data_IF_491205607997
#
_entry.id   IF_491205607997
#
_cell.length_a   1.000
_cell.length_b   1.000
_cell.length_c   1.000
_cell.angle_alpha   90.00
_cell.angle_beta   90.00
_cell.angle_gamma   90.00
#
_symmetry.space_group_name_H-M   'P 1'
#
loop_
_entity.id
_entity.type
_entity.pdbx_description
1 polymer ?
#
# COMPACT_ATOMS: atom_id res chain seq x y z
N UNK A 1 -2.08 -24.14 -5.57
CA UNK A 1 -2.51 -22.70 -6.16
C UNK A 1 -2.35 -22.14 -7.74
N UNK A 2 -2.62 -21.69 -8.49
CA UNK A 2 -2.88 -21.38 -9.51
C UNK A 2 -1.71 -20.39 -9.79
N UNK A 3 -0.71 -20.16 -10.58
CA UNK A 3 0.52 -19.31 -10.48
C UNK A 3 0.10 -18.04 -10.86
N UNK A 4 0.27 -17.16 -10.07
CA UNK A 4 -0.40 -15.64 -11.22
C UNK A 4 0.38 -15.54 -12.45
N UNK A 5 -0.05 -15.34 -13.33
CA UNK A 5 0.40 -15.10 -14.76
C UNK A 5 1.01 -13.93 -14.89
N UNK A 6 1.83 -13.12 -15.77
CA UNK A 6 1.41 -12.07 -16.74
C UNK A 6 0.76 -11.72 -17.36
N UNK A 7 -0.41 -12.74 -18.10
CA UNK A 7 -1.35 -12.82 -18.53
C UNK A 7 -2.52 -11.91 -17.72
N UNK A 8 -2.82 -12.61 -16.33
CA UNK A 8 -3.20 -11.99 -15.66
C UNK A 8 -3.09 -11.22 -15.08
N UNK A 9 -1.97 -10.55 -15.07
CA UNK A 9 -1.42 -8.92 -13.92
C UNK A 9 -1.54 -8.15 -15.86
N UNK A 10 -1.74 -8.62 -16.81
CA UNK A 10 -2.27 -7.51 -17.85
C UNK A 10 -3.20 -7.17 -18.38
N UNK A 11 -4.36 -7.85 -18.10
CA UNK A 11 -5.69 -7.84 -17.76
C UNK A 11 -6.06 -7.27 -16.43
N UNK A 12 -5.45 -7.06 -15.50
CA UNK A 12 -5.79 -6.40 -14.30
C UNK A 12 -5.24 -4.55 -14.36
N UNK A 13 -4.01 -4.80 -15.46
CA UNK A 13 -3.03 -3.70 -15.49
C UNK A 13 -3.96 -2.90 -16.85
N UNK A 14 -4.31 -3.39 -17.99
CA UNK A 14 -4.70 -2.50 -19.29
C UNK A 14 -4.24 -2.31 -20.39
N UNK A 15 -2.53 -2.63 -19.90
CA UNK A 15 -1.65 -2.67 -21.15
C UNK A 15 -0.34 -3.31 -20.65
N UNK A 16 0.48 -2.91 -22.20
CA UNK A 16 1.68 -3.42 -22.27
C UNK A 16 2.90 -3.12 -21.49
N UNK A 17 3.13 -2.28 -21.70
CA UNK A 17 4.01 -1.65 -20.63
C UNK A 17 4.13 -1.52 -18.96
N UNK A 18 4.46 -2.51 -18.31
CA UNK A 18 4.30 -2.73 -16.44
C UNK A 18 5.39 -3.97 -16.19
N UNK A 19 6.33 -3.52 -14.80
CA UNK A 19 6.97 -4.34 -14.46
C UNK A 19 5.91 -4.87 -13.06
N UNK A 20 6.18 -6.28 -12.62
CA UNK A 20 5.41 -6.56 -11.29
C UNK A 20 6.34 -7.90 -10.62
N UNK A 21 5.67 -7.99 -9.21
CA UNK A 21 6.50 -9.02 -8.10
C UNK A 21 4.76 -9.03 -7.24
N UNK A 22 5.42 -10.39 -6.76
CA UNK A 22 4.03 -10.82 -6.19
C UNK A 22 4.84 -12.23 -4.92
N UNK A 23 3.89 -12.08 -4.06
CA UNK A 23 3.94 -12.65 -2.90
C UNK A 23 2.97 -13.77 -2.86
N UNK A 24 3.04 -15.57 -3.16
CA UNK A 24 1.93 -15.94 -3.24
C UNK A 24 0.87 -15.86 -1.60
N UNK A 25 -0.13 -16.13 -1.93
CA UNK A 25 -0.90 -16.15 -0.53
C UNK A 25 -0.82 -17.86 0.38
N UNK A 26 -0.77 -17.58 1.33
CA UNK A 26 -0.22 -18.63 2.21
C UNK A 26 -1.98 -19.39 2.50
N UNK A 27 -2.69 -20.16 1.99
CA UNK A 27 -4.19 -20.87 2.06
C UNK A 27 -5.31 -19.82 2.08
N UNK A 28 -5.92 -19.16 2.71
CA UNK A 28 -6.55 -18.00 2.41
C UNK A 28 -6.48 -16.71 3.06
N UNK A 29 -5.20 -16.77 3.29
CA UNK A 29 -4.61 -15.20 3.61
C UNK A 29 -3.56 -14.76 3.17
N UNK A 30 -2.73 -13.52 3.34
CA UNK A 30 -2.01 -13.23 2.59
C UNK A 30 -1.53 -12.99 0.95
N UNK A 31 -1.00 -13.01 0.68
CA UNK A 31 -0.47 -12.62 -1.05
C UNK A 31 -0.19 -11.36 -0.95
N UNK A 32 0.64 -10.76 -1.63
CA UNK A 32 1.03 -9.11 -2.59
C UNK A 32 0.93 -9.41 -4.32
N UNK A 33 0.63 -8.48 -4.60
CA UNK A 33 0.90 -8.11 -6.02
C UNK A 33 1.12 -6.25 -6.01
N UNK A 34 2.13 -6.32 -6.77
CA UNK A 34 2.48 -4.85 -6.79
C UNK A 34 2.88 -5.03 -8.40
N UNK A 35 1.83 -3.84 -8.98
CA UNK A 35 2.39 -3.47 -10.56
C UNK A 35 3.03 -2.19 -10.97
N UNK A 36 3.69 -2.04 -11.45
CA UNK A 36 4.03 -0.54 -11.92
C UNK A 36 4.25 -0.06 -13.46
N UNK A 37 4.18 0.93 -13.60
CA UNK A 37 4.19 1.86 -15.45
C UNK A 37 6.05 1.48 -15.21
N UNK A 38 6.90 0.68 -16.20
CA UNK A 38 7.91 0.71 -16.83
C UNK A 38 8.43 1.87 -17.93
N UNK A 39 7.91 2.36 -17.97
CA UNK A 39 7.73 3.66 -19.35
C UNK A 39 8.06 4.78 -18.37
N UNK A 40 7.37 5.15 -17.05
CA UNK A 40 8.08 6.40 -16.52
C UNK A 40 8.77 5.67 -14.62
N UNK A 41 8.99 4.82 -14.41
CA UNK A 41 9.99 3.91 -13.71
C UNK A 41 11.07 2.96 -14.21
N UNK A 42 11.83 3.25 -13.79
CA UNK A 42 13.15 2.41 -13.86
C UNK A 42 13.21 1.55 -12.87
N UNK A 43 13.70 0.19 -12.42
CA UNK A 43 13.54 -0.78 -11.14
C UNK A 43 15.41 -0.63 -10.80
N UNK A 44 15.82 -0.10 -10.04
CA UNK A 44 17.30 -0.13 -9.65
C UNK A 44 17.88 -1.23 -8.78
N UNK A 45 16.63 -1.62 -7.34
CA UNK A 45 16.76 -3.03 -6.80
C UNK A 45 15.69 -3.52 -6.10
N UNK A 46 15.80 -4.18 -5.53
CA UNK A 46 14.33 -5.20 -4.93
C UNK A 46 14.98 -6.00 -3.92
N UNK A 47 13.82 -5.93 -2.67
CA UNK A 47 14.24 -6.88 -1.25
C UNK A 47 12.27 -7.13 -1.29
N UNK A 48 11.74 -8.31 -1.25
CA UNK A 48 10.68 -9.01 -1.49
C UNK A 48 11.42 -10.62 -0.36
N UNK A 49 10.35 -9.62 1.15
CA UNK A 49 10.24 -10.58 1.94
C UNK A 49 9.20 -11.74 2.04
N UNK A 50 8.39 -11.84 3.26
CA UNK A 50 7.23 -12.92 3.44
C UNK A 50 5.98 -11.94 3.20
N UNK A 51 6.26 -10.51 3.75
CA UNK A 51 4.93 -9.55 4.34
C UNK A 51 5.16 -8.67 4.01
N UNK A 52 6.03 -8.20 2.61
CA UNK A 52 6.42 -7.05 1.98
C UNK A 52 7.12 -7.18 0.76
N UNK A 53 6.89 -6.45 -0.23
CA UNK A 53 7.53 -6.31 -1.59
C UNK A 53 8.25 -4.59 -1.52
N UNK A 54 9.08 -4.47 -1.63
CA UNK A 54 10.22 -3.20 -1.55
C UNK A 54 10.90 -3.25 -2.95
N UNK A 55 10.08 -2.07 -3.36
CA UNK A 55 11.49 -1.77 -4.93
C UNK A 55 12.12 -0.46 -4.97
N UNK A 56 13.24 -0.53 -4.78
CA UNK A 56 13.74 1.09 -5.14
C UNK A 56 13.68 1.00 -6.51
N UNK A 57 13.02 2.79 -6.92
CA UNK A 57 12.96 2.92 -8.22
C UNK A 57 13.44 4.41 -8.48
N UNK A 58 13.67 4.95 -10.00
CA UNK A 58 14.08 5.97 -10.01
C UNK A 58 13.35 6.46 -10.87
N UNK A 59 12.91 7.61 -11.35
CA UNK A 59 11.96 8.27 -12.06
C UNK A 59 12.69 8.70 -13.30
N UNK A 60 12.37 8.15 -14.43
CA UNK A 60 12.45 8.54 -15.61
C UNK A 60 12.97 9.65 -15.96
N UNK A 61 11.95 10.70 -15.52
CA UNK A 61 12.03 12.04 -16.17
C UNK A 61 12.31 12.95 -15.23
N UNK A 62 13.24 13.00 -14.28
CA UNK A 62 13.99 13.48 -12.73
C UNK A 62 14.95 13.13 -12.55
N UNK A 63 14.87 11.45 -12.53
CA UNK A 63 15.83 10.33 -11.76
C UNK A 63 15.61 10.94 -10.21
N UNK A 64 14.67 11.07 -9.64
CA UNK A 64 14.48 11.07 -8.66
C UNK A 64 14.92 9.56 -7.96
N UNK A 65 14.96 9.17 -6.77
CA UNK A 65 15.42 7.96 -6.31
C UNK A 65 14.48 7.76 -4.95
N UNK A 66 13.70 6.44 -4.95
CA UNK A 66 12.99 6.16 -3.71
C UNK A 66 12.54 4.98 -3.51
N UNK A 67 12.06 4.54 -2.36
CA UNK A 67 12.03 3.18 -2.20
C UNK A 67 10.15 2.85 -2.37
N UNK A 68 9.43 2.36 -2.62
CA UNK A 68 8.30 1.71 -2.50
C UNK A 68 8.01 0.57 -1.73
N UNK A 69 7.17 0.51 -0.33
CA UNK A 69 7.23 -0.80 -0.19
C UNK A 69 5.64 -1.39 0.20
N UNK A 70 5.27 -1.77 -0.40
CA UNK A 70 3.67 -2.97 -0.31
C UNK A 70 4.02 -3.79 1.00
N UNK A 71 2.85 -3.66 1.48
CA UNK A 71 2.98 -4.84 2.79
C UNK A 71 1.81 -5.22 3.13
N UNK A 72 1.75 -6.28 4.14
CA UNK A 72 0.85 -6.68 5.10
C UNK A 72 1.36 -7.28 6.04
N UNK A 73 0.14 -6.56 7.41
CA UNK A 73 0.77 -6.95 8.61
C UNK A 73 0.17 -8.20 9.21
N UNK A 74 0.40 -9.76 9.24
CA UNK A 74 -0.72 -10.49 9.77
C UNK A 74 -1.06 -10.38 10.84
N UNK A 75 -2.38 -11.04 11.05
CA UNK A 75 -3.21 -11.20 12.41
C UNK A 75 -2.17 -11.89 13.58
N UNK A 76 -1.52 -12.78 13.65
CA UNK A 76 -0.46 -13.78 14.23
C UNK A 76 0.48 -12.53 14.64
N UNK A 77 0.76 -13.10 16.50
CA UNK A 77 1.61 -12.26 16.72
C UNK A 77 3.22 -12.50 16.10
N UNK A 78 3.70 -13.78 15.70
CA UNK A 78 4.92 -14.18 15.49
C UNK A 78 5.06 -13.39 14.08
N UNK A 79 4.06 -13.43 12.75
CA UNK A 79 4.17 -12.92 11.55
C UNK A 79 3.95 -11.70 11.57
N UNK A 80 3.24 -10.64 12.74
CA UNK A 80 3.20 -9.45 12.62
C UNK A 80 4.65 -8.78 13.11
N UNK A 81 5.72 -9.58 14.14
CA UNK A 81 7.03 -9.14 14.44
C UNK A 81 7.99 -9.59 13.40
N UNK A 82 7.49 -10.38 12.40
CA UNK A 82 8.27 -10.62 11.25
C UNK A 82 7.91 -9.43 10.43
N UNK A 83 7.02 -8.76 10.19
CA UNK A 83 6.60 -7.87 9.34
C UNK A 83 7.21 -6.33 9.51
N UNK A 84 7.26 -6.21 10.77
CA UNK A 84 8.18 -5.30 11.46
C UNK A 84 9.57 -5.10 11.22
N UNK A 85 10.35 -5.91 11.30
CA UNK A 85 11.55 -6.54 11.16
C UNK A 85 11.84 -6.63 9.63
N UNK A 86 10.98 -7.10 8.51
CA UNK A 86 11.18 -6.56 7.57
C UNK A 86 11.37 -4.92 7.31
N UNK A 87 10.04 -4.43 7.88
CA UNK A 87 10.31 -3.32 7.10
C UNK A 87 11.56 -2.33 8.01
N UNK A 88 11.93 -3.18 8.65
CA UNK A 88 13.22 -2.54 9.62
C UNK A 88 14.66 -2.74 9.23
N UNK A 89 14.84 -3.85 8.26
CA UNK A 89 15.47 -4.11 7.20
C UNK A 89 15.55 -3.24 5.79
N UNK A 90 14.41 -3.29 4.96
CA UNK A 90 14.21 -1.96 4.02
C UNK A 90 14.64 -0.68 4.38
N UNK A 91 14.40 0.12 5.56
CA UNK A 91 15.39 1.20 6.25
C UNK A 91 16.51 1.28 6.29
N UNK A 92 16.73 0.32 6.65
CA UNK A 92 18.22 -0.08 7.20
C UNK A 92 19.32 -0.60 5.61
N UNK A 93 18.33 -1.07 4.49
CA UNK A 93 18.49 -1.36 3.47
C UNK A 93 19.11 -0.10 2.13
N UNK A 94 18.35 0.42 2.36
CA UNK A 94 18.04 1.67 1.56
C UNK A 94 17.51 2.54 2.77
N UNK A 95 18.19 4.19 2.64
CA UNK A 95 18.53 5.43 2.64
C UNK A 95 17.51 6.43 1.95
N UNK A 96 17.08 7.10 2.01
CA UNK A 96 16.38 8.45 1.75
C UNK A 96 14.96 8.39 1.38
N UNK A 97 14.22 9.17 0.52
CA UNK A 97 12.80 9.16 0.02
C UNK A 97 12.16 7.69 0.19
N UNK A 98 11.24 7.47 1.41
CA UNK A 98 9.89 5.78 0.96
C UNK A 98 8.96 6.32 1.04
N UNK A 99 8.01 5.53 0.45
CA UNK A 99 6.58 5.15 0.97
C UNK A 99 6.42 3.64 0.99
N UNK A 100 5.37 3.49 1.82
CA UNK A 100 4.92 2.18 2.48
C UNK A 100 3.61 2.65 1.73
N UNK A 101 2.67 1.48 1.70
CA UNK A 101 1.59 1.20 1.25
C UNK A 101 1.26 -0.16 1.89
N UNK A 102 0.55 -0.25 2.95
CA UNK A 102 0.43 -1.55 3.59
C UNK A 102 -1.26 -1.39 4.32
N UNK A 103 -1.85 -2.74 4.58
CA UNK A 103 -2.50 -3.37 5.73
C UNK A 103 -1.84 -3.53 6.90
N UNK A 104 -2.20 -2.85 7.91
CA UNK A 104 -1.35 -2.96 8.46
C UNK A 104 -1.67 -3.81 10.04
N UNK A 105 -3.06 -3.85 9.64
CA UNK A 105 -3.99 -4.51 11.16
C UNK A 105 -3.85 -3.82 12.46
N UNK A 106 -3.76 -2.53 12.30
CA UNK A 106 -3.70 -2.02 13.72
C UNK A 106 -4.08 0.02 13.24
N UNK A 107 -4.91 0.51 14.71
CA UNK A 107 -5.23 1.39 14.47
C UNK A 107 -4.42 2.20 15.49
N UNK A 108 -4.24 3.92 14.97
CA UNK A 108 -3.27 4.64 15.53
C UNK A 108 -3.92 5.09 16.89
N UNK A 109 -4.90 5.04 16.63
CA UNK A 109 -5.41 6.08 18.16
C UNK A 109 -7.38 5.51 18.46
N UNK A 110 -7.67 5.62 19.15
CA UNK A 110 -9.31 5.19 19.25
C UNK A 110 -10.61 5.81 18.68
N UNK A 111 -9.92 7.10 17.58
CA UNK A 111 -11.44 7.75 16.33
C UNK A 111 -10.54 7.27 15.55
N UNK A 112 -9.98 6.02 15.20
CA UNK A 112 -9.74 5.32 13.83
C UNK A 112 -10.27 3.94 14.04
N UNK A 113 -11.51 4.13 15.02
CA UNK A 113 -12.45 2.68 15.03
C UNK A 113 -13.85 3.24 14.97
N UNK A 114 -14.92 3.01 15.24
CA UNK A 114 -16.55 3.82 15.47
C UNK A 114 -16.79 2.73 16.56
N UNK A 115 -15.98 1.93 17.02
CA UNK A 115 -16.79 1.18 18.71
C UNK A 115 -15.75 0.70 19.55
N UNK A 116 -15.47 1.19 20.57
CA UNK A 116 -14.53 0.95 21.80
C UNK A 116 -13.57 -0.53 21.46
N UNK A 117 -12.37 -0.16 21.91
CA UNK A 117 -11.44 -1.52 21.93
C UNK A 117 -10.41 -1.25 20.93
N UNK A 118 -9.88 -2.19 20.23
CA UNK A 118 -8.74 -1.96 19.41
C UNK A 118 -7.24 -2.74 20.28
N UNK A 119 -6.62 -3.29 19.50
CA UNK A 119 -5.20 -3.83 20.57
C UNK A 119 -4.11 -3.00 20.55
N UNK A 120 -4.22 -2.14 22.02
CA UNK A 120 -3.35 -1.63 22.36
C UNK A 120 -1.77 -1.80 22.39
N UNK A 121 -1.48 -3.40 21.73
CA UNK A 121 0.36 -3.59 21.78
C UNK A 121 0.11 -3.17 20.06
N UNK A 122 -0.65 -3.49 19.19
CA UNK A 122 -0.28 -3.08 17.46
C UNK A 122 -0.53 -1.66 17.57
N UNK A 123 -1.10 -1.21 18.57
CA UNK A 123 -1.55 0.29 18.13
C UNK A 123 0.06 1.28 18.54
N UNK A 124 0.76 0.24 19.87
CA UNK A 124 2.29 0.91 20.33
C UNK A 124 2.88 0.63 19.51
N UNK A 125 2.87 -0.90 18.61
CA UNK A 125 4.24 -0.83 17.46
C UNK A 125 4.00 0.12 16.15
N UNK A 126 2.85 -0.10 16.13
CA UNK A 126 2.28 1.16 14.59
C UNK A 126 3.26 2.26 14.75
N UNK A 127 2.56 2.80 16.22
CA UNK A 127 3.19 4.37 16.62
C UNK A 127 4.92 4.65 16.72
N UNK A 128 5.34 3.69 17.54
CA UNK A 128 6.69 3.34 17.66
C UNK A 128 7.29 3.51 16.24
N UNK A 129 6.87 2.60 15.54
CA UNK A 129 7.86 2.02 13.91
C UNK A 129 7.37 3.65 13.29
N UNK A 130 6.32 4.29 12.90
CA UNK A 130 6.08 6.01 12.65
C UNK A 130 7.27 6.80 13.33
N UNK A 131 7.16 6.69 14.62
CA UNK A 131 7.93 7.71 15.56
C UNK A 131 9.36 7.54 15.09
N UNK A 132 9.87 6.20 15.10
CA UNK A 132 11.29 5.73 14.89
C UNK A 132 11.68 6.47 13.30
N UNK A 133 10.70 6.31 12.69
CA UNK A 133 11.30 6.24 11.00
C UNK A 133 10.92 7.89 10.37
N UNK A 134 10.65 8.87 11.38
CA UNK A 134 10.07 10.15 11.24
C UNK A 134 9.15 10.02 10.39
N UNK A 135 8.39 8.46 10.09
CA UNK A 135 7.21 8.67 8.99
C UNK A 135 6.08 9.54 9.66
N UNK A 136 5.62 10.11 8.35
CA UNK A 136 4.02 10.68 8.31
C UNK A 136 3.32 10.21 7.50
N UNK A 137 2.11 10.19 8.44
CA UNK A 137 0.91 9.24 7.93
C UNK A 137 -0.35 10.12 7.65
N UNK A 138 -0.38 10.87 6.54
CA UNK A 138 -1.62 11.47 5.98
C UNK A 138 -2.71 11.75 6.16
N UNK A 139 -4.04 12.86 6.52
CA UNK A 139 -5.35 12.70 6.90
C UNK A 139 -5.82 11.68 5.36
N UNK A 140 -6.85 11.04 6.30
CA UNK A 140 -7.38 10.53 4.91
C UNK A 140 -8.54 11.40 4.50
N UNK A 141 -8.72 11.47 3.47
CA UNK A 141 -10.11 12.41 2.95
C UNK A 141 -10.75 11.19 1.84
N UNK A 142 -12.23 11.79 2.66
CA UNK A 142 -13.34 10.88 1.67
C UNK A 142 -14.04 9.81 2.77
N UNK A 143 -13.39 9.73 3.61
CA UNK A 143 -13.69 8.72 4.51
C UNK A 143 -12.90 8.72 5.81
N UNK A 144 -13.35 8.00 7.08
CA UNK A 144 -11.99 7.66 8.42
C UNK A 144 -11.95 6.61 8.31
N UNK A 145 -12.14 5.57 7.75
CA UNK A 145 -12.32 4.04 8.00
C UNK A 145 -12.22 3.16 6.62
N UNK A 146 -11.03 2.00 6.22
CA UNK A 146 -10.90 1.13 5.63
C UNK A 146 -11.03 0.42 5.31
N UNK A 147 -11.76 0.14 6.41
CA UNK A 147 -11.88 -1.58 6.29
C UNK A 147 -13.38 -2.11 7.51
N UNK A 148 -14.06 -3.27 7.20
CA UNK A 148 -15.33 -3.06 7.63
C UNK A 148 -15.84 -4.66 7.95
N UNK A 149 -15.86 -5.36 9.12
CA UNK A 149 -16.37 -6.23 8.98
C UNK A 149 -18.13 -7.06 8.50
N UNK A 150 -18.44 -6.53 7.41
CA UNK A 150 -19.55 -6.33 6.39
C UNK A 150 -20.68 -6.93 7.51
N UNK A 151 -21.27 -6.94 8.80
CA UNK A 151 -21.82 -7.23 9.69
C UNK A 151 -23.04 -5.95 9.23
N UNK A 152 -24.36 -6.71 10.09
CA UNK A 152 -25.65 -5.23 10.02
C UNK A 152 -25.03 -4.03 10.58
N UNK A 153 -24.39 -4.58 12.23
CA UNK A 153 -24.34 -3.58 12.77
C UNK A 153 -22.54 -3.21 13.07
N UNK A 154 -21.78 -2.85 11.70
CA UNK A 154 -19.98 -3.75 11.33
C UNK A 154 -19.41 -2.53 12.12
N UNK A 155 -18.42 -3.54 12.63
CA UNK A 155 -17.69 -2.88 12.79
C UNK A 155 -16.73 -1.99 11.72
N UNK A 156 -16.22 -0.54 11.95
CA UNK A 156 -15.23 0.08 11.08
C UNK A 156 -14.09 0.41 11.61
N UNK A 157 -12.60 -0.15 10.92
CA UNK A 157 -11.24 0.08 11.37
C UNK A 157 -10.56 1.32 10.25
N UNK A 158 -9.72 1.67 10.13
CA UNK A 158 -8.44 2.09 9.50
C UNK A 158 -7.21 1.65 9.91
N UNK A 159 -7.16 0.53 8.57
CA UNK A 159 -6.05 -0.33 9.01
C UNK A 159 -4.94 0.20 7.85
N UNK A 160 -5.80 0.27 6.96
CA UNK A 160 -4.78 0.79 5.52
C UNK A 160 -4.46 1.86 5.89
N UNK A 161 -3.03 2.19 5.29
CA UNK A 161 -2.91 3.34 5.00
C UNK A 161 -1.44 3.31 3.88
N UNK A 162 -1.33 4.74 3.70
CA UNK A 162 -0.11 5.32 2.64
C UNK A 162 0.80 6.03 3.87
N UNK A 163 2.19 5.54 4.39
CA UNK A 163 3.30 6.02 5.03
C UNK A 163 4.29 6.81 4.37
N UNK A 164 4.47 8.06 4.49
CA UNK A 164 6.04 8.74 3.62
C UNK A 164 6.78 9.43 4.81
N UNK A 165 7.95 8.90 4.10
CA UNK A 165 8.91 10.09 4.89
C UNK A 165 9.19 10.97 4.14
N UNK A 166 10.07 12.01 5.35
CA UNK A 166 10.08 13.81 5.47
C UNK A 166 10.58 13.78 3.30
N UNK A 167 11.57 13.86 2.99
CA UNK A 167 11.85 13.10 2.00
C UNK A 167 10.96 13.15 0.19
N UNK A 168 9.97 12.12 0.88
CA UNK A 168 9.11 11.79 0.06
C UNK A 168 8.10 13.30 -0.01
N UNK A 169 7.72 13.86 0.81
CA UNK A 169 6.88 14.39 0.99
C UNK A 169 7.53 16.03 0.43
N UNK A 170 8.53 16.30 0.86
CA UNK A 170 9.14 17.40 0.58
C UNK A 170 9.12 17.20 -1.39
N UNK A 171 9.62 15.96 -2.00
CA UNK A 171 9.41 16.37 -3.01
C UNK A 171 8.13 16.33 -3.55
N UNK A 172 7.15 15.66 -3.48
CA UNK A 172 5.80 15.80 -3.17
C UNK A 172 5.13 16.44 -2.47
N UNK A 173 5.16 17.82 -2.34
CA UNK A 173 4.80 18.37 -0.82
C UNK A 173 3.22 18.81 -1.01
N UNK A 174 2.42 18.19 -2.07
CA UNK A 174 0.91 18.52 -2.26
C UNK A 174 0.50 17.06 -2.02
N UNK A 175 1.27 16.00 -1.34
CA UNK A 175 0.94 14.92 -1.63
C UNK A 175 -0.55 14.63 -0.73
N UNK A 176 -1.58 13.62 -1.24
CA UNK A 176 -3.13 13.27 -0.43
C UNK A 176 -3.52 11.91 -0.34
N UNK A 177 -3.59 11.42 0.61
CA UNK A 177 -4.49 10.06 0.52
C UNK A 177 -5.96 10.50 0.53
N UNK A 178 -6.60 9.46 -0.02
CA UNK A 178 -8.23 9.34 -0.30
C UNK A 178 -8.57 7.76 -0.07
N UNK A 179 -9.85 7.48 0.24
CA UNK A 179 -10.60 6.88 0.03
C UNK A 179 -10.95 6.57 -1.29
N UNK A 180 -11.47 5.80 -1.46
CA UNK A 180 -12.07 5.05 -2.70
C UNK A 180 -13.48 4.56 -2.23
N UNK A 181 -14.23 4.65 -3.24
CA UNK A 181 -15.41 3.44 -3.15
C UNK A 181 -14.95 2.29 -3.40
N UNK A 182 -15.45 1.39 -2.10
CA UNK A 182 -15.74 -0.16 -1.54
C UNK A 182 -16.45 -0.93 -2.49
N UNK A 183 -15.71 -1.79 -3.17
CA UNK A 183 -16.82 -2.46 -4.47
C UNK A 183 -17.08 -3.97 -3.67
N UNK A 184 -16.17 -5.17 -3.74
CA UNK A 184 -16.54 -6.18 -3.31
C UNK A 184 -15.49 -6.84 -2.62
N UNK A 185 -14.24 -6.13 -1.55
CA UNK A 185 -13.55 -6.17 -0.81
C UNK A 185 -14.30 -5.85 0.72
N UNK A 186 -14.12 -5.88 2.12
CA UNK A 186 -14.35 -5.99 3.76
C UNK A 186 -12.66 -4.74 4.03
N UNK A 187 -12.41 -4.16 2.78
CA UNK A 187 -11.59 -3.34 2.33
C UNK A 187 -12.03 -2.19 1.51
N UNK A 188 -11.36 -0.98 2.06
CA UNK A 188 -11.48 0.10 1.12
C UNK A 188 -10.20 0.56 0.31
N UNK A 189 -10.25 0.46 -1.13
CA UNK A 189 -9.34 1.22 -1.91
C UNK A 189 -8.47 2.76 -1.12
N UNK A 190 -7.39 2.70 -1.23
CA UNK A 190 -6.55 4.31 -0.90
C UNK A 190 -6.07 4.22 -1.99
N UNK A 191 -5.89 5.89 -2.37
CA UNK A 191 -5.20 6.52 -3.56
C UNK A 191 -4.48 7.52 -2.90
N UNK A 192 -3.33 7.25 -3.10
CA UNK A 192 -2.47 8.25 -2.70
C UNK A 192 -1.92 9.33 -4.02
N UNK A 193 -2.51 10.44 -3.65
CA UNK A 193 -2.28 11.78 -5.08
C UNK A 193 -1.25 12.22 -4.97
N UNK A 194 0.38 12.36 -5.12
CA UNK A 194 1.51 13.48 -5.57
C UNK A 194 1.26 14.69 -6.16
N UNK A 195 0.00 14.82 -6.49
CA UNK A 195 0.20 16.27 -7.60
C UNK A 195 -1.05 16.99 -6.94
N UNK A 196 -1.52 16.96 -5.42
CA UNK A 196 -2.54 17.67 -4.97
C UNK A 196 -3.58 17.89 -6.02
N UNK A 197 -4.54 18.93 -5.44
CA UNK A 197 -5.77 18.80 -5.73
C UNK A 197 -5.97 19.63 -6.86
N UNK A 198 -4.61 20.23 -7.93
CA UNK A 198 -4.63 21.27 -9.08
C UNK A 198 -4.96 20.07 -10.47
N UNK A 199 -5.74 20.67 -11.28
CA UNK A 199 -6.22 20.04 -12.35
C UNK A 199 -5.49 20.38 -13.75
N UNK A 200 -3.96 19.97 -13.39
CA UNK A 200 -3.07 20.53 -14.66
C UNK A 200 -2.12 19.40 -14.52
N UNK A 201 -1.71 19.05 -16.20
CA UNK A 201 -1.04 18.30 -16.60
C UNK A 201 -0.08 17.20 -15.96
N UNK A 202 -0.02 15.65 -15.90
CA UNK A 202 0.13 15.00 -15.16
C UNK A 202 1.08 13.75 -15.69
N UNK A 203 1.81 13.73 -14.64
CA UNK A 203 2.90 12.68 -14.14
C UNK A 203 2.47 11.49 -13.34
N UNK A 204 1.76 10.23 -13.99
CA UNK A 204 0.93 9.33 -13.72
C UNK A 204 2.09 7.76 -12.94
N UNK A 205 1.48 7.85 -11.65
CA UNK A 205 1.95 5.95 -11.32
C UNK A 205 0.67 5.77 -11.29
N UNK A 206 0.97 4.34 -11.65
CA UNK A 206 -0.09 3.27 -11.34
C UNK A 206 0.84 2.72 -10.66
N UNK A 207 0.18 2.09 -8.67
CA UNK A 207 0.54 1.27 -7.62
C UNK A 207 -0.44 0.47 -7.29
N UNK A 208 -0.50 -0.63 -7.77
CA UNK A 208 -2.33 -1.25 -6.89
C UNK A 208 -1.11 -1.85 -5.38
N UNK A 209 -2.27 -1.71 -4.90
CA UNK A 209 -2.75 -1.91 -3.27
C UNK A 209 -3.50 -3.16 -3.32
N UNK A 210 -2.77 -4.11 -2.57
CA UNK A 210 -3.49 -5.37 -2.59
C UNK A 210 -4.55 -6.44 -3.36
N UNK A 211 -3.69 -7.33 -4.10
CA UNK A 211 -4.75 -8.20 -4.35
C UNK A 211 -4.46 -9.41 -3.23
N UNK A 212 -5.81 -9.51 -2.17
CA UNK A 212 -5.69 -10.67 -1.73
C UNK A 212 -6.24 -11.91 -2.80
N UNK A 213 -5.24 -12.85 -2.73
CA UNK A 213 -5.71 -13.96 -3.09
C UNK A 213 -6.49 -15.58 -2.49
N UNK A 214 -7.60 -14.92 -2.27
CA UNK A 214 -8.12 -16.32 -1.39
C UNK A 214 -9.22 -17.39 -2.56
N UNK A 215 -8.58 -18.20 -1.96
CA UNK A 215 -9.35 -19.75 -2.37
C UNK A 215 -9.83 -19.72 -3.96
N UNK A 216 -9.49 -19.16 -5.06
CA UNK A 216 -10.18 -19.29 -6.68
C UNK A 216 -11.38 -19.03 -6.57
N UNK A 217 -11.43 -17.15 -6.23
CA UNK A 217 -11.72 -15.90 -7.00
C UNK A 217 -10.47 -15.03 -6.77
N UNK A 218 -10.44 -14.60 -7.64
CA UNK A 218 -9.80 -13.09 -7.64
C UNK A 218 -10.75 -11.94 -7.23
N UNK A 219 -10.57 -11.62 -5.88
CA UNK A 219 -11.20 -10.39 -5.18
C UNK A 219 -10.40 -9.14 -5.86
N UNK A 220 -11.24 -9.20 -7.11
CA UNK A 220 -10.57 -7.71 -7.58
C UNK A 220 -10.77 -6.25 -6.63
N UNK A 221 -9.73 -5.67 -6.20
CA UNK A 221 -9.70 -4.86 -5.73
C UNK A 221 -9.14 -3.45 -6.31
N UNK A 222 -10.04 -2.90 -7.54
CA UNK A 222 -9.59 -1.89 -8.45
C UNK A 222 -9.51 -0.61 -6.84
N UNK A 223 -8.62 0.26 -7.15
CA UNK A 223 -8.45 0.90 -8.32
C UNK A 223 -7.09 1.83 -8.41
N UNK A 224 -5.84 2.10 -9.16
CA UNK A 224 -5.12 2.86 -9.71
C UNK A 224 -5.98 3.50 -11.02
N UNK A 225 -6.50 4.15 -11.52
CA UNK A 225 -6.88 4.92 -12.43
C UNK A 225 -5.94 5.64 -12.43
N UNK A 226 -5.48 5.81 -13.88
CA UNK A 226 -5.17 8.01 -14.92
C UNK A 226 -5.23 7.42 -15.74
N UNK A 227 -6.74 7.64 -16.20
CA UNK A 227 -6.85 7.76 -17.87
C UNK A 227 -5.99 8.95 -18.75
N UNK A 228 -5.02 8.18 -19.81
CA UNK A 228 -4.29 8.77 -20.65
C UNK A 228 -5.88 9.36 -21.84
N UNK A 229 -6.04 10.66 -21.78
CA UNK A 229 -6.39 10.98 -22.79
C UNK A 229 -5.95 11.51 -23.85
N UNK A 230 -5.96 10.61 -25.29
CA UNK A 230 -5.14 11.37 -26.42
C UNK A 230 -4.33 12.68 -26.59
#
# INVERSE_FOLDING_TARGET
MDKVTEWCIRNIWGRDNFGWRYIPSQGRSGGLILIWDDITLNVEDELIGEHSISIKFSNRFDNFNWVFTNGYSPNEVTGRLNFWKELDKVKAWWQGAWCIAADFNAIRDETERNKPGGNKRNRKMLNAFLNRNALLDLPLAGGNFTWSDMKEDPLLCRLDRFLISTEWETKYPRVTQMLRTRTISDHNPILLNANGISRGKCLNWPTLLNIMIEGKKVKENYVLKISVAE
#
